data_IF_115490127541
#
_entry.id   IF_115490127541
#
_cell.length_a   1.000
_cell.length_b   1.000
_cell.length_c   1.000
_cell.angle_alpha   90.00
_cell.angle_beta   90.00
_cell.angle_gamma   90.00
#
_symmetry.space_group_name_H-M   'P 1'
#
loop_
_entity.id
_entity.type
_entity.pdbx_description
1 polymer ?
#
# COMPACT_ATOMS: atom_id res chain seq x y z
N UNK A 1 6.43 7.64 -6.55
CA UNK A 1 7.43 7.12 -6.35
C UNK A 1 7.97 6.82 -5.48
N UNK A 2 7.96 7.66 -4.00
CA UNK A 2 7.61 7.31 -2.46
C UNK A 2 6.67 6.15 -1.86
N UNK A 3 5.29 6.67 -2.23
CA UNK A 3 4.23 6.74 -1.44
C UNK A 3 3.42 6.06 -2.56
N UNK A 4 2.29 4.86 -2.44
CA UNK A 4 0.96 4.27 -2.79
C UNK A 4 1.07 5.77 -3.71
N UNK A 5 0.24 5.46 -5.14
CA UNK A 5 -0.59 6.41 -5.83
C UNK A 5 -2.21 5.96 -5.77
N UNK A 6 -2.89 6.68 -5.53
CA UNK A 6 -4.38 6.11 -5.56
C UNK A 6 -5.50 6.32 -7.09
N UNK A 7 -5.89 5.31 -7.26
CA UNK A 7 -6.91 5.82 -8.78
C UNK A 7 -7.42 7.07 -8.82
N UNK A 8 -8.10 7.41 -7.91
CA UNK A 8 -8.63 8.97 -8.48
C UNK A 8 -7.53 9.97 -8.59
N UNK A 9 -6.26 10.07 -8.23
CA UNK A 9 -5.02 10.77 -8.14
C UNK A 9 -4.74 10.76 -9.67
N UNK A 10 -4.45 9.38 -9.99
CA UNK A 10 -4.07 8.39 -11.44
C UNK A 10 -5.31 9.49 -12.12
N UNK A 11 -6.17 9.35 -12.27
CA UNK A 11 -6.92 9.86 -12.86
C UNK A 11 -7.74 10.93 -13.02
N UNK A 12 -7.45 12.23 -12.37
CA UNK A 12 -6.82 13.76 -11.92
C UNK A 12 -5.74 13.88 -13.17
N UNK A 13 -4.62 13.30 -13.32
CA UNK A 13 -3.48 13.34 -13.76
C UNK A 13 -3.86 13.18 -15.04
N UNK A 14 -4.66 11.93 -15.14
CA UNK A 14 -4.75 11.63 -16.57
C UNK A 14 -5.47 12.72 -17.71
N UNK A 15 -6.53 13.31 -16.71
CA UNK A 15 -7.91 14.54 -16.88
C UNK A 15 -7.08 15.45 -17.46
N UNK A 16 -5.74 16.32 -16.40
CA UNK A 16 -5.35 17.52 -16.83
C UNK A 16 -4.50 17.51 -17.89
N UNK A 17 -3.89 16.44 -17.88
CA UNK A 17 -2.26 16.39 -18.19
C UNK A 17 -2.77 15.57 -20.17
N UNK A 18 -3.50 14.92 -20.47
CA UNK A 18 -4.39 13.88 -21.63
C UNK A 18 -2.98 13.34 -21.77
N UNK A 19 -2.56 12.54 -20.94
CA UNK A 19 -1.65 11.46 -21.19
C UNK A 19 -1.31 10.23 -20.20
N UNK A 20 -0.68 8.86 -20.58
CA UNK A 20 -0.91 8.03 -19.98
C UNK A 20 -0.12 8.05 -18.62
N UNK A 21 -0.97 7.79 -17.67
CA UNK A 21 0.04 7.62 -16.06
C UNK A 21 0.97 6.45 -15.74
N UNK A 22 2.09 6.40 -15.82
CA UNK A 22 2.88 4.92 -15.49
C UNK A 22 3.21 4.90 -13.56
N UNK A 23 2.92 4.21 -12.99
CA UNK A 23 3.21 3.84 -11.91
C UNK A 23 4.61 3.28 -11.97
N UNK A 24 5.82 3.81 -10.86
CA UNK A 24 7.03 2.31 -10.95
C UNK A 24 7.34 2.78 -9.61
N UNK A 25 7.66 1.25 -9.59
CA UNK A 25 8.30 0.87 -7.90
C UNK A 25 9.66 0.43 -7.85
N UNK A 26 10.26 1.14 -6.40
CA UNK A 26 11.76 0.77 -6.55
C UNK A 26 12.45 1.87 -5.68
N UNK A 27 13.64 1.36 -4.88
CA UNK A 27 13.62 2.02 -3.67
C UNK A 27 15.34 2.53 -4.15
N UNK A 28 15.87 3.11 -2.94
CA UNK A 28 17.14 4.22 -3.11
C UNK A 28 18.33 2.87 -2.83
N UNK A 29 17.99 1.64 -2.17
CA UNK A 29 19.05 0.19 -2.67
C UNK A 29 19.45 0.13 -3.76
N UNK A 30 18.48 0.26 -4.83
CA UNK A 30 18.58 -0.11 -6.30
C UNK A 30 18.43 -1.72 -6.05
N UNK A 31 17.71 -2.44 -5.65
CA UNK A 31 18.09 -4.13 -5.35
C UNK A 31 16.80 -4.47 -6.51
N UNK A 32 15.55 -3.72 -6.79
CA UNK A 32 14.63 -3.84 -7.91
C UNK A 32 13.67 -3.08 -8.22
N UNK A 33 13.40 -3.40 -9.43
CA UNK A 33 12.88 -1.79 -9.85
C UNK A 33 11.43 -2.51 -10.90
N UNK A 34 10.50 -2.09 -10.54
CA UNK A 34 9.05 -2.60 -11.57
C UNK A 34 8.36 -0.91 -12.15
N UNK A 35 7.79 -2.04 -13.27
CA UNK A 35 6.83 -0.73 -13.89
C UNK A 35 5.21 -1.13 -14.10
N UNK A 36 4.49 -0.52 -13.73
CA UNK A 36 3.09 -0.71 -14.25
C UNK A 36 2.80 -0.56 -15.90
N UNK A 37 2.45 -1.25 -16.69
CA UNK A 37 2.20 -0.72 -17.73
C UNK A 37 0.83 -0.45 -18.21
N UNK A 38 0.23 0.16 -19.69
CA UNK A 38 -0.80 0.90 -19.55
C UNK A 38 -2.26 -0.08 -19.64
N UNK A 39 -1.58 -1.58 -19.48
CA UNK A 39 -2.77 -2.61 -19.26
C UNK A 39 -3.41 -3.11 -17.99
N UNK A 40 -2.64 -2.07 -17.04
CA UNK A 40 -2.71 -2.14 -15.58
C UNK A 40 -1.78 -3.73 -15.13
N UNK A 41 -1.11 -4.11 -15.75
CA UNK A 41 -0.03 -5.41 -15.48
C UNK A 41 1.00 -4.27 -15.00
N UNK A 42 2.00 -4.86 -13.75
CA UNK A 42 3.13 -4.61 -13.52
C UNK A 42 4.38 -5.35 -13.30
N UNK A 43 5.16 -5.27 -14.46
CA UNK A 43 6.58 -6.07 -14.58
C UNK A 43 7.73 -5.56 -13.98
N UNK A 44 8.42 -6.59 -13.59
CA UNK A 44 10.24 -6.34 -13.18
C UNK A 44 10.91 -6.47 -14.16
N UNK A 45 11.78 -4.93 -14.21
CA UNK A 45 13.28 -5.27 -14.94
C UNK A 45 14.15 -6.17 -14.42
N UNK A 46 14.35 -7.42 -15.19
CA UNK A 46 15.54 -7.78 -14.83
C UNK A 46 16.99 -7.66 -14.38
N UNK A 47 17.09 -6.83 -15.47
CA UNK A 47 18.62 -6.23 -15.56
C UNK A 47 18.93 -5.11 -14.08
N UNK A 48 17.80 -5.10 -13.49
CA UNK A 48 18.24 -3.68 -12.58
C UNK A 48 18.27 -5.16 -10.50
N UNK A 49 17.82 -6.27 -10.55
CA UNK A 49 17.95 -7.30 -9.76
C UNK A 49 16.89 -8.30 -10.36
N UNK A 50 16.73 -9.14 -9.30
CA UNK A 50 16.35 -10.33 -9.08
C UNK A 50 15.40 -10.29 -7.82
N UNK A 51 13.88 -10.81 -7.78
CA UNK A 51 12.76 -10.58 -7.24
C UNK A 51 12.39 -12.15 -6.02
N UNK A 52 11.94 -12.40 -5.24
CA UNK A 52 11.90 -13.02 -4.60
C UNK A 52 10.11 -13.18 -3.53
N UNK A 53 9.31 -13.42 -3.42
CA UNK A 53 8.45 -13.55 -2.93
C UNK A 53 7.97 -14.43 -1.80
N UNK A 54 8.42 -14.43 -0.94
CA UNK A 54 8.41 -14.93 0.70
C UNK A 54 7.42 -14.81 1.12
N UNK A 55 6.43 -15.67 1.03
CA UNK A 55 4.72 -16.27 1.52
C UNK A 55 5.35 -16.76 2.81
N UNK A 56 4.15 -16.60 4.18
CA UNK A 56 3.67 -17.51 5.11
C UNK A 56 3.33 -18.87 4.81
N UNK A 57 3.31 -19.67 5.46
CA UNK A 57 2.68 -21.00 5.83
C UNK A 57 1.14 -20.96 6.15
N UNK A 58 1.00 -19.99 6.72
CA UNK A 58 -0.60 -19.55 7.01
C UNK A 58 -1.34 -19.32 6.22
N UNK A 59 -2.11 -20.53 5.75
CA UNK A 59 -3.45 -20.10 4.79
C UNK A 59 -4.09 -18.34 4.50
N UNK A 60 -3.99 -18.06 5.69
CA UNK A 60 -5.35 -16.51 5.41
C UNK A 60 -3.87 -15.62 4.80
N UNK A 61 -2.83 -15.65 4.96
CA UNK A 61 -1.37 -15.30 4.27
C UNK A 61 -1.20 -15.02 2.96
N UNK A 62 -1.62 -16.42 2.45
CA UNK A 62 -1.31 -16.94 1.55
C UNK A 62 -1.18 -15.55 -0.24
N UNK A 63 -2.40 -14.81 0.34
CA UNK A 63 -2.88 -13.78 -0.83
C UNK A 63 -1.63 -12.87 -1.07
N UNK A 64 -0.56 -12.70 0.22
CA UNK A 64 0.47 -11.77 0.01
C UNK A 64 1.96 -12.78 0.52
N UNK A 65 3.50 -11.97 0.22
CA UNK A 65 4.43 -12.25 0.80
C UNK A 65 4.80 -11.04 0.72
N UNK A 66 6.34 -11.65 1.62
CA UNK A 66 7.53 -10.27 1.62
C UNK A 66 8.26 -10.19 0.60
N UNK A 67 8.76 -9.01 0.11
CA UNK A 67 9.24 -8.92 -1.30
C UNK A 67 10.99 -9.17 -0.61
N UNK A 68 11.64 -10.07 -0.99
CA UNK A 68 13.31 -10.07 -0.65
C UNK A 68 13.26 -9.60 -2.10
N UNK A 69 14.88 -8.83 -2.64
CA UNK A 69 15.45 -8.38 -3.82
C UNK A 69 17.04 -8.75 -3.70
N UNK A 70 17.62 -9.41 -4.60
CA UNK A 70 19.22 -9.27 -4.96
C UNK A 70 19.17 -8.00 -6.14
N UNK A 71 19.93 -7.03 -5.65
CA UNK A 71 20.43 -5.93 -6.82
C UNK A 71 21.52 -6.24 -7.73
N UNK A 72 21.60 -5.90 -9.17
CA UNK A 72 22.96 -5.90 -9.76
C UNK A 72 23.76 -4.86 -10.01
N UNK A 73 23.49 -4.03 -9.80
CA UNK A 73 24.01 -2.57 -10.29
C UNK A 73 24.67 -1.93 -8.88
N UNK A 74 24.60 -2.03 -8.30
CA UNK A 74 25.38 -1.51 -6.71
C UNK A 74 26.52 -2.59 -6.45
N UNK A 75 27.39 -2.19 -7.13
CA UNK A 75 28.45 -3.37 -7.28
C UNK A 75 29.67 -2.55 -5.94
N UNK A 76 29.05 -1.62 -5.44
CA UNK A 76 30.26 -1.24 -4.16
C UNK A 76 29.22 -1.50 -3.23
N UNK A 77 28.25 -1.78 -2.66
CA UNK A 77 27.13 -2.29 -1.85
C UNK A 77 26.24 -3.03 -2.25
N UNK A 78 26.58 -4.84 -2.89
CA UNK A 78 26.00 -5.71 -3.24
C UNK A 78 24.61 -6.10 -2.36
N UNK A 79 23.50 -6.24 -2.40
CA UNK A 79 22.55 -6.30 -1.61
C UNK A 79 22.22 -8.02 -2.33
N UNK A 80 22.23 -8.77 -1.27
CA UNK A 80 22.04 -10.10 -2.12
C UNK A 80 20.53 -10.65 -0.89
N UNK A 81 19.66 -11.11 -1.36
CA UNK A 81 17.94 -11.68 -0.32
C UNK A 81 17.83 -10.33 0.25
N UNK A 82 18.32 -9.20 -0.16
CA UNK A 82 17.97 -7.90 0.84
C UNK A 82 16.07 -7.82 1.19
N UNK A 83 15.95 -7.75 2.58
CA UNK A 83 13.85 -7.45 3.16
C UNK A 83 13.88 -6.24 2.62
N UNK A 84 12.99 -6.05 1.99
CA UNK A 84 13.09 -4.42 1.49
C UNK A 84 11.75 -3.90 2.60
N UNK A 85 11.46 -4.99 3.76
CA UNK A 85 10.35 -4.78 4.42
C UNK A 85 9.13 -4.49 3.90
N UNK A 86 8.38 -4.83 2.51
CA UNK A 86 7.48 -4.75 1.55
C UNK A 86 6.28 -5.76 1.12
N UNK A 87 5.40 -5.72 1.55
CA UNK A 87 4.36 -6.78 1.11
C UNK A 87 3.94 -6.20 0.09
N UNK A 88 4.27 -8.14 -0.86
CA UNK A 88 3.70 -7.72 -2.40
C UNK A 88 2.47 -8.93 -2.64
N UNK A 89 1.39 -8.65 -3.21
CA UNK A 89 0.67 -9.84 -3.68
C UNK A 89 0.76 -10.83 -4.21
N UNK A 90 0.62 -11.92 -4.29
CA UNK A 90 0.96 -13.09 -4.69
C UNK A 90 -0.15 -13.49 -6.17
N UNK A 91 -1.07 -12.51 -6.21
CA UNK A 91 -2.12 -12.78 -6.96
C UNK A 91 -1.73 -13.07 -8.59
N UNK A 92 -0.59 -12.22 -9.05
CA UNK A 92 -0.32 -11.84 -10.53
C UNK A 92 0.58 -13.63 -10.95
N UNK A 93 0.54 -14.25 -10.42
CA UNK A 93 1.48 -15.47 -10.63
C UNK A 93 -0.06 -16.34 -11.39
N UNK A 94 -0.81 -16.40 -11.01
CA UNK A 94 -2.29 -16.63 -11.90
C UNK A 94 -2.46 -15.91 -13.62
N UNK A 95 -2.20 -14.51 -13.58
CA UNK A 95 -2.15 -13.81 -14.81
C UNK A 95 -0.83 -13.77 -15.55
N UNK A 96 -0.01 -14.70 -16.18
CA UNK A 96 0.71 -14.68 -17.23
C UNK A 96 0.30 -14.61 -18.32
N UNK A 97 -0.01 -13.15 -18.90
CA UNK A 97 -0.36 -12.75 -19.85
C UNK A 97 0.76 -13.21 -21.07
N UNK A 98 0.65 -13.96 -21.82
CA UNK A 98 1.64 -14.76 -23.00
C UNK A 98 2.54 -14.20 -23.39
N UNK A 99 2.19 -12.52 -23.87
CA UNK A 99 2.76 -11.84 -24.98
C UNK A 99 3.39 -10.78 -24.19
N UNK A 100 4.28 -10.75 -22.53
CA UNK A 100 4.96 -9.92 -22.17
C UNK A 100 6.06 -10.72 -22.30
N UNK A 101 7.79 -10.68 -22.40
CA UNK A 101 8.52 -11.34 -21.39
C UNK A 101 9.73 -10.94 -20.02
N UNK A 102 8.38 -10.13 -19.86
CA UNK A 102 9.15 -9.34 -18.69
C UNK A 102 8.35 -10.30 -17.61
N UNK A 103 9.79 -10.45 -16.58
CA UNK A 103 8.88 -11.04 -15.62
C UNK A 103 7.77 -10.37 -14.60
N UNK A 104 6.45 -10.94 -14.00
CA UNK A 104 5.39 -10.19 -13.43
C UNK A 104 5.66 -9.94 -11.96
N UNK A 105 5.34 -8.97 -11.99
CA UNK A 105 5.36 -8.07 -10.39
C UNK A 105 3.99 -7.93 -9.78
N UNK A 106 3.52 -8.63 -8.63
CA UNK A 106 2.75 -8.22 -8.14
C UNK A 106 2.52 -6.85 -7.63
N UNK A 107 1.15 -6.26 -7.21
CA UNK A 107 1.03 -5.36 -6.24
C UNK A 107 1.58 -5.09 -5.20
N UNK A 108 2.63 -4.04 -4.63
CA UNK A 108 2.69 -3.28 -3.71
C UNK A 108 1.63 -3.15 -2.74
N UNK A 109 1.51 -3.89 -1.55
CA UNK A 109 0.72 -3.39 -0.45
C UNK A 109 0.73 -2.74 0.50
N UNK A 110 2.16 -2.41 0.45
CA UNK A 110 2.90 -1.49 1.88
C UNK A 110 3.71 -2.17 2.76
N UNK A 111 3.92 -1.79 3.91
CA UNK A 111 5.31 -2.15 4.28
C UNK A 111 4.47 -3.19 5.52
N UNK A 112 5.42 -4.04 6.04
CA UNK A 112 5.38 -5.21 6.85
C UNK A 112 4.73 -4.89 7.95
N UNK A 113 5.34 -3.13 8.59
CA UNK A 113 5.22 -2.54 9.78
C UNK A 113 3.57 -1.82 9.56
N UNK A 114 2.69 -1.63 8.51
CA UNK A 114 1.64 -0.82 8.06
C UNK A 114 0.42 -1.74 7.78
N UNK A 115 0.49 -2.83 8.49
CA UNK A 115 -0.62 -3.80 8.98
C UNK A 115 -1.38 -3.47 10.15
N UNK A 116 -2.78 -3.96 9.74
CA UNK A 116 -3.72 -3.86 11.09
C UNK A 116 -4.04 -5.24 11.37
N UNK A 117 -4.22 -5.86 12.76
CA UNK A 117 -4.48 -6.42 13.26
C UNK A 117 -5.90 -7.05 14.00
N UNK A 118 -6.63 -8.22 13.06
CA UNK A 118 -8.40 -8.36 13.66
C UNK A 118 -8.11 -9.12 14.90
N UNK A 119 -9.18 -8.88 16.36
CA UNK A 119 -9.29 -9.97 17.03
C UNK A 119 -8.82 -10.88 16.97
N UNK A 120 -9.48 -12.20 16.12
CA UNK A 120 -8.68 -13.28 15.06
C UNK A 120 -7.70 -13.49 14.76
N UNK A 121 -6.89 -12.41 14.90
CA UNK A 121 -5.27 -12.10 14.49
C UNK A 121 -5.17 -12.30 12.69
N UNK A 122 -6.12 -12.29 12.01
CA UNK A 122 -6.59 -12.08 10.61
C UNK A 122 -5.12 -11.16 10.43
N UNK A 123 -4.64 -10.54 9.38
CA UNK A 123 -3.66 -9.30 9.17
C UNK A 123 -4.23 -8.73 8.21
N UNK A 124 -4.80 -7.63 7.69
CA UNK A 124 -5.36 -6.53 6.95
C UNK A 124 -4.54 -5.29 6.66
N UNK A 125 -3.58 -5.99 5.06
CA UNK A 125 -2.86 -5.18 4.82
C UNK A 125 -3.30 -4.32 3.64
N UNK A 126 -4.45 -4.42 3.27
CA UNK A 126 -4.89 -3.14 2.56
C UNK A 126 -6.02 -2.82 2.70
N UNK A 127 -6.13 -0.56 2.88
CA UNK A 127 -7.16 -0.34 3.26
C UNK A 127 -7.45 0.59 1.98
N UNK A 128 -6.93 0.20 0.54
CA UNK A 128 -7.32 1.30 -0.43
C UNK A 128 -8.80 1.31 -0.62
N UNK A 129 -8.92 2.18 -0.96
CA UNK A 129 -10.86 3.12 -1.16
C UNK A 129 -11.29 3.37 0.38
N UNK A 130 -10.48 3.45 1.25
CA UNK A 130 -10.77 3.51 2.83
C UNK A 130 -11.14 5.33 2.57
N UNK A 131 -10.15 6.32 1.97
CA UNK A 131 -9.87 7.45 2.01
C UNK A 131 -10.28 7.81 0.41
N UNK A 132 -11.61 7.71 0.07
CA UNK A 132 -12.15 7.92 -0.96
C UNK A 132 -12.22 9.34 -1.63
N UNK A 133 -12.17 9.85 -2.79
CA UNK A 133 -12.59 11.67 -2.78
C UNK A 133 -14.08 11.99 -2.52
N UNK A 134 -14.63 10.87 -2.70
CA UNK A 134 -16.35 10.45 -2.63
C UNK A 134 -16.67 11.27 -1.55
N UNK A 135 -16.05 10.55 -0.36
CA UNK A 135 -16.13 10.92 1.16
C UNK A 135 -15.06 12.47 1.33
N UNK A 136 -15.02 13.24 0.52
CA UNK A 136 -14.26 14.71 0.64
C UNK A 136 -13.44 14.72 2.07
N UNK A 137 -12.35 13.88 1.18
CA UNK A 137 -11.00 13.38 2.43
C UNK A 137 -9.90 13.72 1.44
N UNK A 138 -8.88 14.59 2.37
CA UNK A 138 -7.60 14.70 1.18
C UNK A 138 -6.39 13.86 1.49
N UNK A 139 -6.35 13.53 3.15
CA UNK A 139 -5.74 12.48 3.25
C UNK A 139 -6.14 12.06 4.48
N UNK A 140 -5.75 10.80 5.22
CA UNK A 140 -6.14 10.11 6.14
C UNK A 140 -5.27 8.67 6.78
N UNK A 141 -5.08 8.86 8.24
CA UNK A 141 -4.47 7.88 8.90
C UNK A 141 -4.95 7.16 9.53
N UNK A 142 -4.91 5.75 10.13
CA UNK A 142 -5.04 4.86 10.94
C UNK A 142 -4.85 4.72 12.02
N UNK A 143 -4.88 4.54 13.12
CA UNK A 143 -4.03 4.30 14.58
C UNK A 143 -4.69 3.87 15.04
N UNK A 144 -3.96 1.62 15.11
CA UNK A 144 -4.75 1.01 15.79
C UNK A 144 -3.88 0.76 16.90
N UNK A 145 -5.19 1.22 18.27
CA UNK A 145 -4.34 1.15 19.37
C UNK A 145 -4.45 0.02 20.01
N UNK A 146 -5.97 -0.95 19.61
CA UNK A 146 -5.68 -2.22 20.54
C UNK A 146 -6.36 -3.02 19.16
N UNK A 147 -6.58 -4.44 19.08
CA UNK A 147 -7.49 -5.25 18.64
C UNK A 147 -8.76 -5.10 17.97
N UNK A 148 -9.76 -3.77 18.75
CA UNK A 148 -10.96 -3.64 19.09
C UNK A 148 -10.97 -1.97 18.71
N UNK A 149 -9.55 -1.19 18.84
CA UNK A 149 -10.00 0.28 19.58
C UNK A 149 -9.45 1.04 17.93
N UNK A 150 -9.29 1.68 17.21
CA UNK A 150 -9.02 2.40 15.92
C UNK A 150 -8.98 3.59 16.02
N UNK A 151 -7.89 4.81 15.91
CA UNK A 151 -8.35 6.30 15.79
C UNK A 151 -8.33 6.60 14.52
N UNK A 152 -8.86 7.00 13.63
CA UNK A 152 -8.70 7.54 11.95
C UNK A 152 -9.00 8.93 12.40
N UNK A 153 -7.43 9.68 11.72
CA UNK A 153 -7.22 11.12 11.83
C UNK A 153 -7.42 11.56 10.20
N UNK A 154 -8.56 12.59 9.96
CA UNK A 154 -8.68 13.00 8.83
C UNK A 154 -8.22 14.47 8.12
N UNK A 155 -7.64 14.95 7.32
CA UNK A 155 -7.44 15.85 6.89
C UNK A 155 -8.82 16.19 5.64
N UNK A 156 -9.81 17.11 6.01
CA UNK A 156 -10.82 17.26 5.27
C UNK A 156 -10.69 17.76 3.71
N UNK A 157 -11.57 17.80 2.93
CA UNK A 157 -11.74 18.51 1.27
C UNK A 157 -12.66 19.47 1.91
N UNK A 158 -12.87 20.23 0.35
CA UNK A 158 -14.28 20.85 0.56
C UNK A 158 -15.62 19.65 0.39
N UNK A 159 -16.89 20.21 1.16
CA UNK A 159 -18.02 19.21 1.11
C UNK A 159 -17.60 17.92 2.57
N UNK A 160 -16.82 17.84 3.08
CA UNK A 160 -16.72 17.13 4.48
C UNK A 160 -18.32 17.55 5.60
N UNK A 161 -18.59 16.71 5.60
CA UNK A 161 -19.71 16.32 6.23
C UNK A 161 -19.93 15.40 6.91
N UNK A 162 -21.24 15.60 8.17
CA UNK A 162 -21.54 13.74 8.89
C UNK A 162 -21.72 12.84 8.18
N UNK A 163 -22.41 13.08 6.92
CA UNK A 163 -22.72 12.01 6.16
C UNK A 163 -20.97 11.42 5.98
N UNK A 164 -20.17 12.12 5.66
CA UNK A 164 -18.66 11.74 4.91
C UNK A 164 -18.35 11.40 6.46
N UNK A 165 -18.43 11.47 7.97
CA UNK A 165 -18.04 10.66 8.70
C UNK A 165 -18.80 9.43 8.86
N UNK A 166 -20.36 8.96 8.89
CA UNK A 166 -21.07 7.74 8.87
C UNK A 166 -20.54 7.11 7.56
N UNK A 167 -19.81 7.12 6.47
CA UNK A 167 -19.89 6.32 5.43
C UNK A 167 -18.06 6.01 5.37
N UNK A 168 -17.67 6.83 6.03
CA UNK A 168 -15.76 6.48 6.47
C UNK A 168 -15.99 5.14 7.55
N UNK A 169 -16.99 5.18 8.72
CA UNK A 169 -16.91 4.63 9.67
C UNK A 169 -17.69 3.08 9.13
N UNK A 170 -19.03 3.51 8.17
CA UNK A 170 -19.05 2.31 7.91
C UNK A 170 -18.18 1.49 6.67
N UNK A 171 -17.47 1.82 6.31
CA UNK A 171 -16.52 1.68 5.41
C UNK A 171 -15.63 0.79 6.12
N UNK A 172 -15.12 1.43 7.01
CA UNK A 172 -13.66 0.82 7.91
C UNK A 172 -14.53 -0.44 8.57
N UNK A 173 -16.03 -0.66 9.36
CA UNK A 173 -16.62 -1.60 10.18
C UNK A 173 -16.48 -2.34 8.97
N UNK A 174 -16.88 -2.30 7.57
CA UNK A 174 -17.02 -3.86 6.84
C UNK A 174 -15.92 -4.23 6.23
N UNK A 175 -14.82 -4.26 7.12
CA UNK A 175 -13.28 -4.69 6.66
C UNK A 175 -13.07 -5.14 7.77
N UNK A 176 -13.16 -4.58 9.04
CA UNK A 176 -12.41 -4.77 10.47
C UNK A 176 -13.99 -4.68 11.28
N UNK A 177 -14.63 -6.33 11.48
CA UNK A 177 -15.94 -6.30 12.10
C UNK A 177 -15.60 -5.72 13.76
N UNK A 178 -16.74 -5.74 14.21
CA UNK A 178 -16.48 -5.66 15.81
C UNK A 178 -15.95 -4.48 16.61
N UNK A 179 -15.41 -3.36 15.91
CA UNK A 179 -14.69 -2.12 16.43
C UNK A 179 -15.09 -1.07 16.48
N UNK A 180 -14.38 -0.38 17.87
CA UNK A 180 -14.67 1.10 18.02
C UNK A 180 -13.85 2.25 17.05
N UNK A 181 -14.52 3.11 16.34
CA UNK A 181 -13.79 3.79 15.34
C UNK A 181 -14.28 5.29 15.49
N UNK A 182 -13.29 6.15 16.46
CA UNK A 182 -13.32 6.88 16.66
C UNK A 182 -12.76 7.94 15.70
N UNK A 183 -13.20 9.46 14.86
CA UNK A 183 -12.80 10.06 14.03
C UNK A 183 -12.20 11.64 14.35
N UNK A 184 -10.86 11.95 14.34
CA UNK A 184 -10.30 13.06 14.62
C UNK A 184 -9.96 13.82 13.40
N UNK A 185 -10.49 14.89 13.41
CA UNK A 185 -10.46 15.70 11.59
C UNK A 185 -8.95 16.62 12.37
N UNK A 186 -8.38 16.55 11.55
CA UNK A 186 -6.86 17.28 11.73
C UNK A 186 -6.42 18.58 10.37
N UNK A 187 -5.93 19.72 10.85
CA UNK A 187 -5.29 20.67 9.19
C UNK A 187 -4.79 19.85 9.20
N UNK A 188 -3.87 18.92 9.49
CA UNK A 188 -2.45 18.26 8.80
C UNK A 188 -2.05 16.98 9.92
N UNK A 189 -1.68 16.07 8.73
CA UNK A 189 -0.78 14.87 9.47
C UNK A 189 0.44 14.74 9.77
N UNK A 190 0.56 14.01 10.61
CA UNK A 190 2.31 13.46 10.95
C UNK A 190 2.89 13.02 10.29
N UNK A 191 4.10 13.82 9.84
CA UNK A 191 5.03 12.76 9.11
C UNK A 191 6.25 12.28 9.97
N UNK A 192 7.20 11.14 9.53
CA UNK A 192 7.98 10.91 10.13
C UNK A 192 9.00 12.06 10.15
N UNK A 193 10.28 11.61 10.66
CA UNK A 193 10.75 12.53 10.68
C UNK A 193 12.33 12.94 9.40
N UNK A 194 11.54 11.31 8.62
CA UNK A 194 11.84 11.84 6.95
C UNK A 194 11.36 12.17 6.42
N UNK A 195 10.29 13.04 7.04
CA UNK A 195 9.41 13.45 5.74
C UNK A 195 8.21 12.47 4.99
N UNK A 196 8.31 11.35 5.21
CA UNK A 196 7.37 10.67 4.88
C UNK A 196 6.12 10.22 5.79
N UNK A 197 5.49 9.70 5.12
CA UNK A 197 3.40 9.87 5.43
C UNK A 197 3.32 8.28 6.01
N UNK A 198 2.89 7.90 7.13
CA UNK A 198 2.13 6.51 7.40
C UNK A 198 0.71 6.87 7.03
N UNK A 199 0.25 5.63 6.23
CA UNK A 199 -1.38 5.24 6.66
C UNK A 199 -1.78 4.66 7.53
N UNK A 200 -1.18 3.97 8.07
CA UNK A 200 -1.41 2.83 8.77
C UNK A 200 -0.39 3.49 9.73
N UNK A 201 -0.60 3.18 11.23
CA UNK A 201 0.03 2.90 12.62
C UNK A 201 -0.66 1.63 13.81
N UNK A 202 0.50 1.16 13.85
CA UNK A 202 -0.01 0.09 14.54
C UNK A 202 0.59 0.32 16.17
N UNK A 203 -0.76 0.04 17.52
CA UNK A 203 0.58 0.72 18.38
C UNK A 203 0.45 -1.30 19.39
N UNK A 204 -0.06 -2.17 18.53
CA UNK A 204 0.11 -3.43 19.11
C UNK A 204 1.19 -4.03 18.22
N UNK A 205 1.83 -4.02 17.21
CA UNK A 205 3.23 -4.56 16.48
C UNK A 205 4.17 -3.66 16.97
N UNK A 206 4.59 -4.53 17.87
CA UNK A 206 6.50 -3.57 18.41
C UNK A 206 7.42 -4.40 17.49
#
# INVERSE_FOLDING_TARGET
NAEPVYEYQINTIREVFDCPVIETYGQAELVCFANRFPNGDMYESPEMGYSEIVTTEDPQDKQYGKLIATGFLNKAMPLIRYDTDDLISTEFEKKMNNNCSLPPFGKILGRNDDILITQDGRKVVQIDGLFSSDLHILNGQIIQKTHTDFLIKVVPAAGWNEQSVLALKANFSERIQDVNVEIQVCKELEKTWAGKFRVIKSDIIN
#
